data_IF_733384866951
#
_entry.id   IF_733384866951
#
_cell.length_a   1.000
_cell.length_b   1.000
_cell.length_c   1.000
_cell.angle_alpha   90.00
_cell.angle_beta   90.00
_cell.angle_gamma   90.00
#
_symmetry.space_group_name_H-M   'P 1'
#
loop_
_entity.id
_entity.type
_entity.pdbx_description
1 polymer ?
#
# COMPACT_ATOMS: atom_id res chain seq x y z
N UNK A 1 22.18 18.09 12.56
CA UNK A 1 21.92 18.61 11.22
C UNK A 1 21.70 17.66 9.91
N UNK A 2 23.09 17.47 9.62
CA UNK A 2 22.62 16.81 8.48
C UNK A 2 21.95 15.26 8.37
N UNK A 3 22.37 14.74 9.22
CA UNK A 3 21.91 13.07 10.07
C UNK A 3 20.07 12.99 9.72
N UNK A 4 20.02 14.62 10.73
CA UNK A 4 18.30 14.65 11.21
C UNK A 4 17.27 14.63 10.02
N UNK A 5 18.05 15.65 8.46
CA UNK A 5 17.30 16.22 7.24
C UNK A 5 17.30 14.63 6.41
N UNK A 6 18.08 13.98 6.30
CA UNK A 6 18.65 12.33 5.72
C UNK A 6 17.17 11.55 5.92
N UNK A 7 17.36 11.50 7.76
CA UNK A 7 16.26 10.31 8.57
C UNK A 7 15.05 11.16 8.25
N UNK A 8 14.38 12.38 7.72
CA UNK A 8 13.48 13.24 7.86
C UNK A 8 13.10 12.33 6.37
N UNK A 9 13.93 12.83 5.37
CA UNK A 9 13.36 12.06 3.82
C UNK A 9 12.97 11.11 3.88
N UNK A 10 13.78 9.92 4.61
CA UNK A 10 13.28 8.68 4.59
C UNK A 10 11.67 8.18 5.32
N UNK A 11 11.50 8.96 6.22
CA UNK A 11 10.23 8.91 6.94
C UNK A 11 9.41 9.62 5.49
N UNK A 12 9.78 10.57 4.56
CA UNK A 12 8.59 11.05 3.81
C UNK A 12 8.70 10.05 2.41
N UNK A 13 9.74 9.65 2.47
CA UNK A 13 9.60 8.48 1.47
C UNK A 13 8.52 7.46 1.35
N UNK A 14 8.57 6.97 2.66
CA UNK A 14 7.81 4.95 3.76
C UNK A 14 6.67 5.89 3.83
N UNK A 15 5.94 7.49 3.87
CA UNK A 15 4.83 7.46 3.65
C UNK A 15 4.36 7.75 2.75
N UNK A 16 5.00 8.37 1.70
CA UNK A 16 4.52 8.37 -0.44
C UNK A 16 4.37 6.70 -0.07
N UNK A 17 4.99 6.17 0.15
CA UNK A 17 4.92 4.60 -0.39
C UNK A 17 3.52 3.96 0.06
N UNK A 18 3.47 4.23 1.58
CA UNK A 18 2.32 3.69 2.31
C UNK A 18 0.88 4.43 1.74
N UNK A 19 1.20 5.72 1.41
CA UNK A 19 -0.14 5.99 0.97
C UNK A 19 -0.58 5.27 -0.50
N UNK A 20 0.42 5.19 -1.28
CA UNK A 20 0.50 4.47 -2.73
C UNK A 20 -0.48 3.07 -2.47
N UNK A 21 0.21 2.05 -1.60
CA UNK A 21 -0.50 1.40 -1.36
C UNK A 21 -1.73 0.86 -0.48
N UNK A 22 -1.77 1.89 0.02
CA UNK A 22 -3.25 2.26 0.65
C UNK A 22 -4.44 2.34 -0.45
N UNK A 23 -3.60 3.52 -1.58
CA UNK A 23 -4.36 3.76 -2.35
C UNK A 23 -4.90 2.63 -3.51
N UNK A 24 -3.92 1.85 -3.68
CA UNK A 24 -3.96 0.39 -4.39
C UNK A 24 -4.33 -0.70 -3.92
N UNK A 25 -4.88 -0.82 -2.61
CA UNK A 25 -5.60 -1.56 -1.88
C UNK A 25 -7.40 -1.13 -1.92
N UNK A 26 -7.31 0.24 -1.63
CA UNK A 26 -9.10 0.41 -2.09
C UNK A 26 -9.40 0.85 -3.27
N UNK A 27 -8.74 0.97 -4.29
CA UNK A 27 -9.39 0.72 -5.79
C UNK A 27 -9.33 -0.88 -6.01
N UNK A 28 -8.71 -1.85 -5.40
CA UNK A 28 -9.16 -3.41 -5.61
C UNK A 28 -9.96 -3.42 -5.21
N UNK A 29 -10.36 -3.24 -3.74
CA UNK A 29 -11.91 -3.06 -3.20
C UNK A 29 -13.04 -2.98 -3.72
N UNK A 30 -13.10 -1.31 -4.37
CA UNK A 30 -13.69 -0.86 -5.03
C UNK A 30 -14.51 -1.33 -6.44
N UNK A 31 -13.33 -2.22 -7.33
CA UNK A 31 -13.25 -2.71 -8.26
C UNK A 31 -14.34 -3.99 -7.82
N UNK A 32 -13.84 -5.17 -6.44
CA UNK A 32 -14.59 -6.01 -6.37
C UNK A 32 -15.55 -5.60 -6.05
N UNK A 33 -16.03 -4.55 -5.13
CA UNK A 33 -17.67 -4.22 -4.73
C UNK A 33 -18.50 -4.21 -6.33
N UNK A 34 -17.82 -3.23 -6.96
CA UNK A 34 -18.22 -2.98 -8.19
C UNK A 34 -18.91 -4.33 -9.01
N UNK A 35 -17.79 -5.51 -8.97
CA UNK A 35 -17.68 -6.44 -9.65
C UNK A 35 -16.90 -7.81 -9.21
N UNK A 36 -17.54 -8.64 -8.94
CA UNK A 36 -17.64 -10.02 -7.68
C UNK A 36 -16.79 -11.30 -9.17
N UNK A 37 -15.54 -10.72 -9.39
CA UNK A 37 -14.74 -11.97 -10.39
C UNK A 37 -13.89 -12.41 -8.87
N UNK A 38 -13.20 -13.57 -9.87
CA UNK A 38 -12.44 -14.15 -9.35
C UNK A 38 -11.12 -13.54 -9.56
N UNK A 39 -10.65 -12.67 -10.87
CA UNK A 39 -9.87 -11.76 -10.70
C UNK A 39 -9.71 -10.51 -9.69
N UNK A 40 -11.02 -10.11 -9.54
CA UNK A 40 -10.97 -8.85 -8.39
C UNK A 40 -10.68 -9.04 -7.04
N UNK A 41 -11.01 -10.66 -7.29
CA UNK A 41 -10.38 -11.03 -6.04
C UNK A 41 -9.08 -11.58 -5.21
N UNK A 42 -8.43 -11.74 -6.21
CA UNK A 42 -7.39 -12.13 -6.11
C UNK A 42 -6.31 -10.87 -6.19
N UNK A 43 -6.80 -9.37 -7.17
CA UNK A 43 -6.78 -7.99 -6.97
C UNK A 43 -6.67 -7.45 -5.51
N UNK A 44 -7.82 -8.00 -4.72
CA UNK A 44 -7.96 -7.55 -3.58
C UNK A 44 -7.24 -8.52 -2.63
N UNK A 45 -6.43 -9.25 -2.43
CA UNK A 45 -6.03 -10.09 -2.01
C UNK A 45 -4.57 -9.37 -2.11
N UNK A 46 -3.88 -10.00 -3.47
CA UNK A 46 -2.68 -8.80 -3.38
C UNK A 46 -2.18 -8.08 -2.88
N UNK A 47 -3.14 -7.14 -3.26
CA UNK A 47 -2.58 -5.66 -2.62
C UNK A 47 -3.13 -5.50 -1.08
N UNK A 48 -3.85 -5.94 -0.73
CA UNK A 48 -3.91 -6.70 1.01
C UNK A 48 -2.20 -6.67 1.32
N UNK A 49 -2.14 -8.26 1.35
CA UNK A 49 -0.94 -8.53 1.06
C UNK A 49 0.18 -8.15 1.41
N UNK A 50 0.64 -6.80 0.14
CA UNK A 50 1.69 -5.89 -0.24
C UNK A 50 1.45 -4.80 0.68
N UNK A 51 0.26 -4.38 0.88
CA UNK A 51 -0.08 -3.35 2.11
C UNK A 51 0.80 -3.96 3.57
N UNK A 52 0.25 -5.18 3.53
CA UNK A 52 0.42 -6.09 4.73
C UNK A 52 1.62 -6.52 5.39
N UNK A 53 2.55 -6.32 4.42
CA UNK A 53 4.19 -6.83 4.34
C UNK A 53 4.74 -5.67 4.31
N UNK A 54 4.51 -4.50 3.81
CA UNK A 54 5.12 -3.12 3.90
C UNK A 54 4.73 -2.40 5.40
N UNK A 55 3.87 -2.79 5.88
CA UNK A 55 3.91 -2.40 7.15
C UNK A 55 4.36 -3.04 8.26
N UNK A 56 4.53 -4.34 8.19
CA UNK A 56 5.02 -5.54 9.23
C UNK A 56 6.65 -5.90 9.28
N UNK A 57 6.82 -5.26 7.89
CA UNK A 57 8.88 -4.96 7.90
C UNK A 57 8.84 -6.35 7.25
N UNK A 58 8.45 -7.56 6.48
CA UNK A 58 8.63 -8.63 6.13
C UNK A 58 9.91 -8.64 5.07
#
# INVERSE_FOLDING_TARGET
MFSEVNQMNHQILADIELNRKISLFQKAVEAYALNRTLENSQAVAKAKADLVCFVWGG
#
